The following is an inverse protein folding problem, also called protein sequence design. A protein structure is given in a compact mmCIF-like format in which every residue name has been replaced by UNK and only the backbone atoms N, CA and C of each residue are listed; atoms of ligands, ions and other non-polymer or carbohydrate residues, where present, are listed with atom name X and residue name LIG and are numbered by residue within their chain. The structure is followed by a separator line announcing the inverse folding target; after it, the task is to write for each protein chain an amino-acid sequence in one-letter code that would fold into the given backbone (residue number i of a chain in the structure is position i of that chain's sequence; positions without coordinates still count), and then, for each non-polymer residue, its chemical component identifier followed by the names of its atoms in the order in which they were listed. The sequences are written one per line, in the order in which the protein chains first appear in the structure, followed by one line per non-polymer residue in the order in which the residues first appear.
data_IF_861031075339
#
_entry.id   IF_861031075339
#
_cell.length_a   1.000
_cell.length_b   1.000
_cell.length_c   1.000
_cell.angle_alpha   90.00
_cell.angle_beta   90.00
_cell.angle_gamma   90.00
#
_symmetry.space_group_name_H-M   'P 1'
#
loop_
_entity.id
_entity.type
_entity.pdbx_description
1 polymer ?
#
# COMPACT_ATOMS: atom_id res chain seq x y z
N UNK A 1 33.73 48.55 19.29
CA UNK A 1 33.97 48.04 18.37
C UNK A 1 33.60 46.49 17.82
N UNK A 2 32.92 46.57 16.65
CA UNK A 2 32.66 45.35 16.14
C UNK A 2 32.18 46.12 14.49
N UNK A 3 33.01 46.30 13.60
CA UNK A 3 32.53 46.43 12.08
C UNK A 3 32.06 45.17 11.52
N UNK A 4 30.81 45.65 11.54
CA UNK A 4 29.71 44.80 9.72
C UNK A 4 30.72 45.47 8.59
N UNK A 5 31.46 43.81 8.42
CA UNK A 5 31.91 44.27 7.22
C UNK A 5 30.79 44.18 5.98
N UNK A 6 30.14 45.36 5.24
CA UNK A 6 29.04 44.75 4.29
C UNK A 6 30.15 44.28 3.06
N UNK A 7 28.99 43.06 2.92
CA UNK A 7 29.06 41.95 1.92
C UNK A 7 29.22 43.03 0.52
N UNK A 8 29.92 42.90 -0.37
CA UNK A 8 29.78 43.73 -1.44
C UNK A 8 28.57 43.31 -2.73
N UNK A 9 28.23 44.37 -3.02
CA UNK A 9 26.77 44.12 -4.16
C UNK A 9 26.94 43.14 -5.54
N UNK A 10 28.46 43.26 -5.92
CA UNK A 10 28.49 42.21 -6.95
C UNK A 10 29.47 41.03 -6.31
N UNK A 11 29.74 40.89 -5.32
CA UNK A 11 29.68 39.60 -4.70
C UNK A 11 28.58 38.88 -4.97
N UNK A 12 27.11 38.63 -4.43
CA UNK A 12 26.42 38.60 -3.96
C UNK A 12 25.73 38.36 -5.23
N UNK A 13 25.73 39.44 -6.47
CA UNK A 13 25.28 39.05 -7.72
C UNK A 13 26.34 38.34 -8.52
N UNK A 14 27.38 38.22 -8.75
CA UNK A 14 28.24 37.30 -9.06
C UNK A 14 27.78 35.24 -8.05
N UNK A 15 27.94 35.17 -7.07
CA UNK A 15 27.33 34.26 -6.43
C UNK A 15 25.61 33.44 -6.98
N UNK A 16 25.07 34.93 -7.01
CA UNK A 16 23.42 34.38 -7.80
C UNK A 16 23.64 33.94 -9.49
N UNK A 17 24.41 34.64 -9.77
CA UNK A 17 24.96 34.43 -10.94
C UNK A 17 25.13 32.85 -11.67
N UNK A 18 25.85 32.55 -10.24
CA UNK A 18 26.71 31.22 -10.46
C UNK A 18 25.96 30.13 -10.60
N UNK A 19 24.73 30.26 -9.61
CA UNK A 19 23.83 29.23 -8.63
C UNK A 19 22.72 29.33 -10.01
N UNK A 20 22.72 30.56 -10.26
CA UNK A 20 21.53 30.25 -11.91
C UNK A 20 22.14 29.60 -13.25
N UNK A 21 23.75 29.69 -13.37
CA UNK A 21 23.89 29.12 -14.59
C UNK A 21 24.17 27.43 -14.70
N UNK A 22 24.51 27.36 -13.16
CA UNK A 22 24.78 25.97 -13.11
C UNK A 22 23.73 24.79 -12.80
N UNK A 23 22.42 25.78 -12.98
CA UNK A 23 21.03 25.10 -12.36
C UNK A 23 20.79 24.27 -13.86
N UNK A 24 20.56 24.41 -14.95
CA UNK A 24 19.64 23.73 -16.14
C UNK A 24 20.60 22.60 -16.78
N UNK A 25 21.49 22.45 -16.34
CA UNK A 25 22.26 21.28 -17.29
C UNK A 25 22.49 19.87 -16.47
N UNK A 26 21.93 19.78 -15.35
CA UNK A 26 22.04 18.46 -14.94
C UNK A 26 20.77 17.63 -14.67
N UNK A 27 19.60 18.32 -15.62
CA UNK A 27 18.58 17.64 -15.62
C UNK A 27 18.59 17.34 -17.35
N UNK A 28 19.83 17.03 -18.38
CA UNK A 28 19.86 16.40 -19.12
C UNK A 28 19.65 15.02 -19.12
N UNK A 29 18.25 14.92 -19.21
CA UNK A 29 17.97 13.13 -19.71
C UNK A 29 18.83 12.85 -21.26
N UNK A 30 19.63 12.96 -21.32
CA UNK A 30 20.14 12.44 -22.50
C UNK A 30 21.10 10.92 -21.84
N UNK A 31 19.85 9.94 -22.87
CA UNK A 31 20.15 8.64 -23.50
C UNK A 31 18.99 7.88 -23.53
N UNK A 32 18.57 7.36 -24.58
CA UNK A 32 17.50 6.42 -24.82
C UNK A 32 17.65 4.72 -24.30
N UNK A 33 18.74 5.01 -23.54
CA UNK A 33 19.31 3.78 -23.04
C UNK A 33 18.67 3.83 -21.65
N UNK A 34 17.74 3.49 -21.55
CA UNK A 34 16.77 2.47 -20.55
C UNK A 34 17.97 1.75 -19.12
N UNK A 35 18.54 2.21 -18.33
CA UNK A 35 18.86 1.22 -17.57
C UNK A 35 18.43 -0.15 -17.33
N UNK A 36 19.03 -1.17 -17.62
CA UNK A 36 17.78 -2.70 -17.26
C UNK A 36 18.26 -2.86 -16.43
N UNK A 37 17.81 -3.06 -15.18
CA UNK A 37 18.78 -3.74 -13.83
C UNK A 37 17.82 -5.86 -14.00
N UNK A 38 18.68 -6.61 -14.10
CA UNK A 38 17.81 -7.81 -14.16
C UNK A 38 17.49 -8.50 -12.55
N UNK A 39 16.12 -9.17 -13.19
CA UNK A 39 15.66 -9.70 -12.06
C UNK A 39 15.84 -10.71 -11.40
N UNK A 40 16.14 -11.24 -10.02
CA UNK A 40 16.21 -12.25 -9.78
C UNK A 40 15.49 -13.07 -8.39
N UNK A 41 15.43 -14.08 -9.06
CA UNK A 41 14.16 -14.71 -8.17
C UNK A 41 14.54 -15.28 -6.72
N UNK A 42 13.96 -15.16 -5.77
CA UNK A 42 14.04 -16.05 -4.86
C UNK A 42 14.12 -17.31 -4.87
N UNK A 43 14.87 -18.43 -4.12
CA UNK A 43 15.12 -19.78 -4.40
C UNK A 43 14.20 -20.51 -3.97
N UNK A 44 13.45 -20.77 -4.99
CA UNK A 44 12.19 -22.38 -4.79
C UNK A 44 12.24 -23.03 -3.09
N UNK A 45 13.73 -23.26 -2.91
CA UNK A 45 13.80 -23.98 -1.56
C UNK A 45 13.28 -23.09 -0.37
N UNK A 46 13.41 -21.69 -0.15
CA UNK A 46 13.46 -20.74 0.71
C UNK A 46 11.55 -20.27 0.06
N UNK A 47 11.37 -20.09 -0.89
CA UNK A 47 9.93 -19.76 -1.34
C UNK A 47 9.04 -20.50 -0.90
N UNK A 48 8.90 -22.06 -1.47
CA UNK A 48 8.36 -22.98 -1.06
C UNK A 48 8.33 -23.71 0.93
N UNK A 49 9.35 -23.57 1.37
CA UNK A 49 9.00 -23.28 2.82
C UNK A 49 8.14 -22.26 3.66
N UNK A 50 8.32 -21.75 2.55
CA UNK A 50 7.55 -19.87 3.48
C UNK A 50 5.69 -20.01 2.63
N UNK A 51 5.77 -21.02 1.76
CA UNK A 51 4.53 -20.37 1.43
C UNK A 51 4.12 -19.31 0.48
N UNK A 52 5.82 -18.66 0.08
CA UNK A 52 5.79 -17.04 -0.70
C UNK A 52 5.61 -17.57 -2.13
N UNK A 53 4.69 -17.35 -2.57
CA UNK A 53 4.32 -17.17 -4.57
C UNK A 53 3.86 -15.71 -4.83
N UNK A 54 3.89 -15.58 -5.76
CA UNK A 54 3.14 -14.46 -6.34
C UNK A 54 1.71 -15.00 -6.75
N UNK A 55 0.70 -14.21 -7.31
CA UNK A 55 -0.90 -14.77 -7.24
C UNK A 55 -0.86 -15.54 -8.17
N UNK A 56 -0.02 -15.50 -9.46
CA UNK A 56 0.20 -16.22 -10.31
C UNK A 56 0.99 -17.76 -10.23
N UNK A 57 1.33 -18.08 -9.36
CA UNK A 57 2.21 -19.74 -8.78
C UNK A 57 3.46 -19.09 -8.83
N UNK A 58 4.01 -17.95 -9.45
CA UNK A 58 5.42 -17.97 -9.78
C UNK A 58 6.41 -17.56 -8.12
N UNK A 59 7.51 -17.95 -8.65
CA UNK A 59 8.52 -17.29 -7.40
C UNK A 59 8.53 -15.71 -7.37
N UNK A 60 8.39 -15.38 -5.81
CA UNK A 60 8.81 -13.69 -5.43
C UNK A 60 10.27 -13.52 -6.37
N UNK A 61 10.42 -12.11 -6.60
CA UNK A 61 11.77 -11.51 -7.39
C UNK A 61 12.05 -10.37 -7.09
N UNK A 62 12.87 -9.41 -6.97
CA UNK A 62 12.96 -9.20 -7.12
C UNK A 62 14.37 -8.14 -7.88
N UNK A 63 14.57 -6.69 -8.23
CA UNK A 63 15.27 -5.69 -8.81
C UNK A 63 16.49 -4.94 -8.10
N UNK A 64 17.43 -5.54 -8.02
CA UNK A 64 19.10 -5.06 -6.85
C UNK A 64 19.40 -4.28 -7.88
N UNK A 65 19.41 -2.41 -7.65
CA UNK A 65 20.69 -1.78 -8.67
C UNK A 65 21.61 -1.04 -7.38
N UNK A 66 22.70 -1.40 -7.15
CA UNK A 66 23.26 -1.43 -6.11
C UNK A 66 24.24 0.52 -6.69
N UNK A 67 24.23 0.98 -5.56
CA UNK A 67 25.15 2.44 -6.02
C UNK A 67 26.25 1.98 -5.64
N UNK A 68 26.79 3.48 -6.62
CA UNK A 68 28.45 3.55 -7.11
C UNK A 68 28.53 5.03 -6.60
N UNK A 69 30.18 5.27 -6.14
CA UNK A 69 31.18 6.60 -5.93
C UNK A 69 30.17 6.95 -4.93
N UNK A 70 29.51 8.12 -4.64
CA UNK A 70 29.10 9.15 -3.90
C UNK A 70 27.95 7.98 -3.09
N UNK A 71 26.97 7.20 -3.61
CA UNK A 71 25.49 6.86 -3.48
C UNK A 71 26.44 4.81 -3.36
N UNK A 72 27.33 4.46 -3.32
CA UNK A 72 28.08 3.43 -2.60
C UNK A 72 27.25 2.18 -1.58
N UNK A 73 26.62 3.28 -0.42
CA UNK A 73 25.82 3.09 0.11
C UNK A 73 24.27 2.79 0.26
N UNK A 74 24.06 3.90 -0.91
CA UNK A 74 22.46 3.85 -1.36
C UNK A 74 21.98 2.75 -2.45
N UNK A 75 21.26 1.94 -2.17
CA UNK A 75 20.67 0.93 -3.38
C UNK A 75 19.39 0.92 -3.75
N UNK A 76 18.96 0.81 -4.66
CA UNK A 76 17.59 0.62 -5.35
C UNK A 76 17.08 -0.60 -5.03
N UNK A 77 15.79 -1.00 -4.42
CA UNK A 77 15.44 -2.47 -4.44
C UNK A 77 13.99 -2.45 -4.77
N UNK A 78 13.34 -2.91 -5.47
CA UNK A 78 12.63 -3.12 -6.26
C UNK A 78 12.05 -4.69 -6.11
N UNK A 79 10.80 -4.70 -5.37
CA UNK A 79 10.49 -6.35 -4.89
C UNK A 79 8.99 -6.28 -6.32
N UNK A 80 9.24 -7.86 -6.81
CA UNK A 80 7.97 -8.30 -7.59
C UNK A 80 7.53 -9.28 -6.54
N UNK A 81 6.01 -9.10 -6.32
CA UNK A 81 5.02 -9.60 -5.34
C UNK A 81 5.55 -9.49 -4.25
N UNK A 82 5.45 -8.41 -3.62
CA UNK A 82 5.79 -7.76 -1.92
C UNK A 82 4.44 -8.37 -1.14
N UNK A 83 4.21 -9.50 -0.44
CA UNK A 83 2.78 -9.90 0.34
C UNK A 83 3.41 -9.25 1.65
N UNK A 84 2.69 -8.29 2.15
CA UNK A 84 3.14 -7.91 3.51
C UNK A 84 3.15 -8.87 4.92
N UNK A 85 2.26 -9.66 4.57
CA UNK A 85 2.37 -11.57 5.66
C UNK A 85 3.67 -11.40 5.72
N UNK A 86 5.02 -11.57 4.57
CA UNK A 86 5.98 -11.96 5.19
C UNK A 86 6.55 -11.02 5.33
N UNK A 87 6.47 -9.50 5.37
CA UNK A 87 7.46 -8.33 5.78
C UNK A 87 7.25 -7.83 7.01
N UNK A 88 5.87 -7.81 7.49
CA UNK A 88 5.39 -7.55 9.04
C UNK A 88 6.10 -7.64 9.83
N UNK A 89 6.56 -8.87 10.00
CA UNK A 89 7.19 -9.88 10.93
C UNK A 89 8.56 -9.08 11.37
N UNK A 90 9.15 -8.23 10.40
CA UNK A 90 10.58 -8.00 10.35
C UNK A 90 10.22 -6.18 10.18
N UNK A 91 9.03 -5.97 10.90
CA UNK A 91 8.72 -4.15 10.98
C UNK A 91 8.81 -3.81 12.15
N UNK A 92 10.34 -2.95 12.79
CA UNK A 92 10.31 -2.81 14.71
C UNK A 92 9.49 -1.40 14.70
N UNK A 93 9.20 -0.44 13.87
CA UNK A 93 8.31 0.81 14.08
C UNK A 93 7.14 -0.02 14.06
N UNK A 94 6.55 0.80 15.23
CA UNK A 94 4.64 0.52 15.28
C UNK A 94 4.30 1.21 13.94
N UNK A 95 3.20 0.07 13.79
CA UNK A 95 2.37 0.54 12.68
C UNK A 95 0.87 -0.11 12.60
N UNK A 96 0.09 0.51 12.03
CA UNK A 96 -1.48 0.56 12.05
C UNK A 96 -1.77 -0.16 10.61
N UNK A 97 -3.00 -1.50 10.65
CA UNK A 97 -2.94 -1.91 9.47
C UNK A 97 -4.61 -1.18 9.21
N UNK A 98 -4.63 -0.92 8.21
CA UNK A 98 -5.72 -0.28 7.47
C UNK A 98 -5.98 -1.20 6.45
N UNK A 99 -7.28 -1.82 5.93
CA UNK A 99 -7.61 -2.34 4.99
C UNK A 99 -8.70 -2.84 4.95
N UNK A 100 -9.73 -2.86 3.72
CA UNK A 100 -10.76 -3.21 3.71
C UNK A 100 -11.25 -4.75 3.60
N UNK A 101 -11.44 -5.59 4.46
CA UNK A 101 -12.13 -6.83 4.02
C UNK A 101 -11.88 -7.36 2.21
N UNK A 102 -12.75 -6.57 1.69
CA UNK A 102 -12.98 -6.96 0.29
C UNK A 102 -12.51 -5.77 -0.37
N UNK A 103 -10.90 -5.74 -0.70
CA UNK A 103 -10.62 -4.26 -1.49
C UNK A 103 -10.66 -4.94 -2.45
N UNK A 104 -11.61 -3.78 -3.37
CA UNK A 104 -12.08 -4.49 -4.88
C UNK A 104 -10.78 -3.93 -5.75
N UNK A 105 -9.77 -3.41 -5.42
CA UNK A 105 -8.56 -3.75 -6.44
C UNK A 105 -8.21 -5.57 -6.33
N UNK A 106 -8.22 -5.91 -5.10
CA UNK A 106 -7.69 -7.12 -5.08
C UNK A 106 -8.71 -8.33 -5.31
N UNK A 107 -10.35 -7.80 -5.10
CA UNK A 107 -10.93 -8.60 -6.01
C UNK A 107 -10.69 -7.96 -7.48
N UNK A 108 -10.74 -7.19 -8.10
CA UNK A 108 -11.06 -7.19 -9.68
C UNK A 108 -9.49 -7.51 -10.69
N UNK A 109 -8.13 -8.06 -9.65
CA UNK A 109 -7.40 -7.92 -10.58
C UNK A 109 -6.54 -8.92 -10.03
N UNK A 110 -6.81 -9.54 -8.60
CA UNK A 110 -6.46 -10.86 -8.09
C UNK A 110 -7.30 -12.30 -8.23
N UNK A 111 -8.41 -12.03 -7.44
CA UNK A 111 -9.29 -13.12 -7.02
C UNK A 111 -10.07 -13.24 -8.56
N UNK A 112 -10.84 -12.57 -9.40
CA UNK A 112 -11.79 -12.36 -10.16
C UNK A 112 -11.39 -11.82 -11.18
N UNK A 113 -10.35 -11.40 -11.84
CA UNK A 113 -9.89 -10.55 -12.75
C UNK A 113 -10.24 -11.14 -14.26
N UNK A 114 -10.96 -10.30 -15.11
CA UNK A 114 -11.29 -10.90 -16.63
C UNK A 114 -10.72 -12.39 -17.43
N UNK A 115 -8.98 -12.01 -17.15
CA UNK A 115 -8.67 -13.12 -17.32
C UNK A 115 -8.73 -14.49 -17.06
N UNK A 116 -9.15 -14.84 -15.86
CA UNK A 116 -9.61 -15.98 -15.06
C UNK A 116 -11.10 -16.11 -14.96
N UNK A 117 -11.76 -14.85 -15.05
CA UNK A 117 -13.44 -15.12 -15.23
C UNK A 117 -13.57 -15.15 -16.69
N UNK A 118 -13.20 -16.26 -17.50
CA UNK A 118 -13.57 -16.12 -18.41
C UNK A 118 -14.98 -16.59 -19.47
N UNK A 119 -15.85 -16.72 -18.66
CA UNK A 119 -17.21 -16.86 -18.85
C UNK A 119 -18.27 -15.75 -18.16
N UNK A 120 -17.27 -14.75 -17.67
CA UNK A 120 -18.29 -13.57 -17.33
C UNK A 120 -18.93 -14.18 -15.89
N UNK A 121 -18.62 -14.93 -15.05
CA UNK A 121 -19.87 -15.50 -13.78
C UNK A 121 -19.52 -14.24 -12.51
N UNK A 122 -18.55 -14.10 -12.67
CA UNK A 122 -18.30 -12.36 -11.64
C UNK A 122 -18.52 -11.48 -11.84
N UNK A 123 -18.80 -10.99 -13.21
CA UNK A 123 -18.69 -9.59 -13.65
C UNK A 123 -20.37 -9.14 -13.16
N UNK A 124 -20.85 -9.36 -12.42
CA UNK A 124 -22.45 -9.12 -11.97
C UNK A 124 -22.05 -8.64 -10.42
N UNK A 125 -21.29 -9.42 -9.87
CA UNK A 125 -21.03 -9.56 -8.74
C UNK A 125 -19.69 -8.56 -8.03
N UNK A 126 -18.95 -8.37 -9.26
CA UNK A 126 -17.73 -7.75 -9.14
C UNK A 126 -18.37 -6.34 -9.25
N UNK A 127 -18.96 -5.52 -10.04
CA UNK A 127 -19.88 -4.26 -9.86
C UNK A 127 -21.02 -4.03 -8.91
N UNK A 128 -21.43 -5.05 -8.40
CA UNK A 128 -22.57 -5.16 -6.90
C UNK A 128 -22.17 -6.16 -6.30
N UNK A 129 -22.00 -6.11 -5.16
CA UNK A 129 -21.92 -7.01 -4.37
C UNK A 129 -23.54 -7.70 -3.75
N UNK A 130 -24.52 -6.77 -3.52
CA UNK A 130 -25.57 -7.60 -3.45
C UNK A 130 -26.44 -8.36 -4.60
N UNK A 131 -25.51 -8.17 -5.69
CA UNK A 131 -25.74 -9.27 -6.86
C UNK A 131 -24.54 -10.58 -7.07
N UNK A 132 -24.25 -10.99 -5.98
CA UNK A 132 -23.31 -11.82 -5.80
C UNK A 132 -24.27 -12.95 -5.53
N UNK A 133 -23.98 -14.43 -6.15
CA UNK A 133 -24.65 -15.76 -5.77
C UNK A 133 -24.17 -16.09 -3.90
N UNK A 134 -24.81 -16.99 -3.59
CA UNK A 134 -24.25 -17.72 -2.45
C UNK A 134 -22.67 -18.44 -2.64
N UNK A 135 -22.61 -18.62 -3.50
CA UNK A 135 -21.23 -19.42 -3.60
C UNK A 135 -19.58 -18.26 -3.81
N UNK A 136 -20.01 -17.23 -4.68
CA UNK A 136 -18.83 -15.90 -4.96
C UNK A 136 -19.33 -15.60 -3.33
N UNK A 137 -20.32 -14.94 -2.38
CA UNK A 137 -20.25 -14.56 -1.30
C UNK A 137 -18.80 -15.76 -0.30
N UNK A 138 -19.44 -16.90 -1.06
CA UNK A 138 -18.61 -18.29 0.05
C UNK A 138 -16.91 -17.60 0.18
N UNK A 139 -16.50 -17.43 -1.28
CA UNK A 139 -15.57 -17.41 -1.68
C UNK A 139 -14.67 -16.33 -1.20
N UNK A 140 -15.70 -14.97 -1.43
CA UNK A 140 -15.20 -13.71 -1.36
C UNK A 140 -15.03 -13.86 0.36
N UNK A 141 -15.77 -14.41 1.44
CA UNK A 141 -15.52 -14.68 2.83
C UNK A 141 -14.14 -15.58 2.87
N UNK A 142 -14.20 -16.81 2.29
CA UNK A 142 -12.63 -17.20 2.56
C UNK A 142 -11.26 -16.26 2.33
N UNK A 143 -11.06 -15.21 1.17
CA UNK A 143 -10.59 -14.46 0.95
C UNK A 143 -10.59 -13.38 2.02
N UNK A 144 -11.28 -12.60 2.73
CA UNK A 144 -11.57 -12.18 4.06
C UNK A 144 -10.66 -13.02 5.28
N UNK A 145 -11.15 -14.34 5.31
CA UNK A 145 -10.83 -15.31 6.55
C UNK A 145 -9.13 -15.49 6.43
N UNK A 146 -8.28 -15.72 5.14
CA UNK A 146 -6.80 -15.56 4.90
C UNK A 146 -6.86 -14.35 4.69
N UNK A 147 -6.92 -13.32 4.77
CA UNK A 147 -6.36 -12.14 5.03
C UNK A 147 -6.17 -11.62 6.07
N UNK A 148 -6.97 -12.38 7.16
CA UNK A 148 -6.79 -11.87 8.43
C UNK A 148 -6.41 -13.17 9.31
N UNK A 149 -6.28 -14.08 9.28
CA UNK A 149 -5.16 -15.63 9.19
C UNK A 149 -3.44 -14.79 8.79
N UNK A 150 -3.49 -14.00 7.84
CA UNK A 150 -1.75 -13.15 7.46
C UNK A 150 -1.78 -12.17 8.51
N UNK A 151 -2.42 -11.71 9.05
CA UNK A 151 -1.84 -10.36 10.32
C UNK A 151 -1.25 -10.99 11.59
N UNK A 152 -0.41 -10.52 11.70
CA UNK A 152 0.26 -9.96 12.69
C UNK A 152 -0.39 -10.20 13.79
N UNK A 153 -0.19 -11.20 14.78
CA UNK A 153 -1.18 -11.32 16.61
C UNK A 153 -0.94 -10.46 17.08
N UNK A 154 0.63 -9.88 17.24
CA UNK A 154 1.22 -8.84 17.89
C UNK A 154 0.75 -7.43 17.63
N UNK A 155 0.33 -7.01 16.41
CA UNK A 155 -0.04 -5.49 16.25
C UNK A 155 -1.40 -4.82 17.30
N UNK A 156 -1.18 -3.75 17.19
CA UNK A 156 -1.45 -2.92 18.35
C UNK A 156 -2.65 -2.01 17.87
N UNK A 157 -2.51 -1.83 16.50
CA UNK A 157 -3.40 -1.57 15.63
C UNK A 157 -3.62 -1.82 14.10
N UNK A 158 -4.78 -2.09 14.20
CA UNK A 158 -5.41 -2.25 12.67
C UNK A 158 -6.92 -1.65 12.96
N UNK A 159 -7.63 -1.46 11.98
CA UNK A 159 -8.89 -1.26 11.20
C UNK A 159 -9.00 -1.76 9.86
N UNK A 160 -10.33 -3.21 10.22
CA UNK A 160 -10.32 -3.79 9.01
C UNK A 160 -11.94 -3.90 8.97
N UNK A 161 -12.46 -3.05 7.93
CA UNK A 161 -14.34 -3.16 7.78
C UNK A 161 -14.32 -3.79 6.84
N UNK A 162 -15.85 -4.31 6.37
CA UNK A 162 -16.55 -5.16 5.67
C UNK A 162 -17.01 -4.39 4.10
N UNK A 163 -16.48 -2.91 4.46
CA UNK A 163 -16.77 -2.37 3.14
C UNK A 163 -16.45 -3.12 1.70
N UNK A 164 -17.32 -2.91 0.35
CA UNK A 164 -16.52 -2.99 -0.69
C UNK A 164 -15.79 -1.58 -1.12
N UNK A 165 -14.36 -1.43 -0.82
CA UNK A 165 -13.52 -0.24 -1.34
C UNK A 165 -12.23 -0.41 -1.54
N UNK A 166 -11.37 0.50 -1.94
CA UNK A 166 -10.13 0.41 -2.39
C UNK A 166 -9.60 2.10 -2.11
N UNK A 167 -8.31 2.58 -1.35
CA UNK A 167 -7.78 3.12 -0.66
C UNK A 167 -8.64 4.06 0.31
N UNK A 168 -9.20 3.77 1.45
CA UNK A 168 -9.70 3.88 2.87
C UNK A 168 -9.04 5.42 3.71
N UNK A 169 -7.89 5.52 3.15
CA UNK A 169 -7.34 6.89 4.05
C UNK A 169 -7.20 8.15 3.04
N UNK A 170 -7.87 7.84 1.84
CA UNK A 170 -7.30 9.12 0.40
C UNK A 170 -9.03 10.25 0.87
N UNK A 171 -10.04 9.60 0.91
CA UNK A 171 -11.21 10.15 1.05
C UNK A 171 -11.80 10.41 2.78
N UNK A 172 -12.20 11.83 2.44
CA UNK A 172 -13.08 11.84 3.68
C UNK A 172 -14.52 11.00 4.07
N UNK A 173 -15.01 10.72 2.99
CA UNK A 173 -16.12 9.80 3.25
C UNK A 173 -15.81 8.58 3.53
N UNK A 174 -14.57 8.08 3.15
CA UNK A 174 -14.12 6.69 3.97
C UNK A 174 -13.41 6.90 5.59
N UNK A 175 -12.66 8.07 5.52
CA UNK A 175 -11.89 9.28 6.38
C UNK A 175 -12.51 9.02 8.24
N UNK A 176 -13.73 9.98 7.55
CA UNK A 176 -14.01 10.63 9.05
C UNK A 176 -15.39 11.14 8.80
N UNK A 177 -15.87 11.65 7.56
CA UNK A 177 -17.27 12.18 7.49
C UNK A 177 -18.16 11.58 8.51
N UNK A 178 -19.16 12.29 8.47
CA UNK A 178 -20.80 11.80 9.20
C UNK A 178 -20.86 10.42 9.20
N UNK A 179 -21.29 10.13 7.77
CA UNK A 179 -21.94 9.30 7.32
C UNK A 179 -20.75 8.26 6.82
N UNK A 180 -19.38 8.67 7.41
CA UNK A 180 -18.05 7.19 6.72
C UNK A 180 -18.45 6.17 7.35
N UNK A 181 -18.22 4.85 6.82
CA UNK A 181 -17.90 3.76 7.24
C UNK A 181 -18.13 3.61 8.93
N UNK A 182 -18.15 2.88 9.67
CA UNK A 182 -17.93 2.47 10.79
C UNK A 182 -17.89 1.49 11.65
N UNK A 183 -16.84 0.74 12.39
CA UNK A 183 -16.84 -0.32 13.49
C UNK A 183 -17.03 0.31 14.79
N UNK A 184 -18.12 -0.27 15.31
CA UNK A 184 -18.67 -0.58 16.69
C UNK A 184 -18.71 1.69 17.22
N UNK A 185 -19.62 1.77 16.16
CA UNK A 185 -19.23 3.47 15.77
C UNK A 185 -18.29 4.33 16.11
N UNK A 186 -17.51 3.55 15.44
CA UNK A 186 -15.57 4.50 15.59
C UNK A 186 -15.69 4.69 14.13
N UNK A 187 -15.47 5.71 13.48
CA UNK A 187 -14.42 5.97 11.83
C UNK A 187 -13.19 5.48 12.31
N UNK A 188 -12.40 5.42 10.93
CA UNK A 188 -11.07 4.98 10.75
C UNK A 188 -10.04 6.00 11.07
N UNK A 189 -10.42 7.53 11.28
CA UNK A 189 -10.04 8.78 11.89
C UNK A 189 -9.57 8.23 13.24
N UNK A 190 -10.74 8.19 13.78
CA UNK A 190 -11.03 7.89 15.32
C UNK A 190 -10.09 6.96 15.55
N UNK A 191 -10.06 5.67 15.20
CA UNK A 191 -9.59 4.72 15.38
C UNK A 191 -7.94 5.10 15.08
N UNK A 192 -7.89 5.00 14.31
CA UNK A 192 -5.88 5.41 13.97
C UNK A 192 -5.44 6.72 15.12
N UNK A 193 -6.68 7.90 15.48
CA UNK A 193 -6.30 9.12 16.23
C UNK A 193 -5.84 7.90 17.38
N UNK A 194 -7.10 7.18 17.81
CA UNK A 194 -6.59 6.53 19.13
C UNK A 194 -5.25 5.71 19.70
N UNK A 195 -4.90 4.94 18.22
CA UNK A 195 -4.10 4.22 18.40
C UNK A 195 -2.77 5.23 18.16
N UNK A 196 -2.41 6.20 17.45
CA UNK A 196 -1.94 7.40 16.80
C UNK A 196 -1.05 7.99 18.20
N UNK A 197 -2.00 8.37 19.14
CA UNK A 197 -1.59 8.81 20.19
C UNK A 197 -1.42 8.52 21.68
N UNK A 198 -1.33 6.61 21.58
CA UNK A 198 -1.45 5.67 22.47
C UNK A 198 -2.55 6.05 23.56
N UNK A 199 -4.13 6.59 22.87
CA UNK A 199 -4.72 6.41 24.20
C UNK A 199 -5.69 4.78 24.53
N UNK A 200 -5.22 4.41 23.43
CA UNK A 200 -5.79 2.95 23.59
C UNK A 200 -4.71 1.75 22.25
N UNK A 201 -4.93 0.12 22.90
CA UNK A 201 -5.34 -0.26 21.84
C UNK A 201 -6.03 -0.51 20.64
N UNK A 202 -6.30 -0.24 19.67
CA UNK A 202 -7.21 -0.31 18.37
C UNK A 202 -7.17 -1.19 17.17
N UNK A 203 -7.61 -2.55 17.82
CA UNK A 203 -8.08 -3.67 16.85
C UNK A 203 -9.47 -3.57 16.55
N UNK A 204 -9.90 -2.86 15.44
CA UNK A 204 -11.17 -2.99 14.99
C UNK A 204 -11.37 -4.05 13.63
N UNK A 205 -12.11 -4.86 14.09
CA UNK A 205 -12.53 -5.76 12.66
C UNK A 205 -13.89 -6.29 12.85
N UNK A 206 -14.24 -5.63 11.42
CA UNK A 206 -15.71 -6.04 11.45
C UNK A 206 -15.86 -7.34 10.83
N UNK A 207 -17.52 -7.09 11.13
CA UNK A 207 -18.15 -9.13 10.87
C UNK A 207 -18.34 -9.05 9.27
N UNK A 208 -18.54 -10.71 8.57
CA UNK A 208 -18.50 -10.51 7.65
C UNK A 208 -19.61 -9.71 6.75
N UNK A 209 -19.19 -9.50 5.65
CA UNK A 209 -20.42 -8.99 4.91
C UNK A 209 -21.98 -9.67 4.63
N UNK A 210 -22.97 -9.43 4.70
CA UNK A 210 -23.16 -7.95 4.59
C UNK A 210 -24.16 -7.21 5.67
N UNK A 211 -23.29 -7.33 6.70
CA UNK A 211 -23.46 -6.70 8.25
C UNK A 211 -23.33 -5.25 8.42
N UNK A 212 -22.45 -4.52 8.03
CA UNK A 212 -22.39 -3.17 7.78
C UNK A 212 -22.67 -2.21 7.31
N UNK A 213 -23.93 -1.98 8.02
CA UNK A 213 -24.93 -0.82 6.92
C UNK A 213 -24.30 0.37 6.97
N UNK A 214 -23.03 1.12 7.28
CA UNK A 214 -22.58 1.93 7.50
C UNK A 214 -21.66 2.18 6.07
N UNK A 215 -21.71 1.00 5.26
CA UNK A 215 -20.52 0.53 4.67
C UNK A 215 -20.61 1.28 2.82
N UNK A 216 -20.44 2.59 2.31
CA UNK A 216 -20.69 2.78 1.04
C UNK A 216 -20.08 2.09 -0.73
N UNK A 217 -19.79 0.83 -0.34
CA UNK A 217 -18.89 -0.05 -0.98
C UNK A 217 -18.64 0.77 -2.48
N UNK A 218 -17.79 1.11 -2.54
CA UNK A 218 -17.14 2.06 -3.38
C UNK A 218 -16.34 1.27 -4.45
N UNK A 219 -16.69 1.21 -5.82
CA UNK A 219 -16.51 0.18 -6.77
C UNK A 219 -16.42 1.25 -8.08
N UNK A 220 -14.77 0.87 -8.39
CA UNK A 220 -14.61 1.63 -9.71
C UNK A 220 -15.60 1.50 -10.65
#
# INVERSE_FOLDING_TARGET
MAAKKKLNSGVEIVLVLVLLTCAPSLIHSADDNRLLVNMTLVPNSTASALGAFCLDGSLPAYHLHRGFGAGARNWLLQFECFFPQYALKYIETPFFVLNSAYDVFQFHHGLAPPSADKRGHWNRCSFDPAACNANQIDVLQGFRNDMLAALPSRLDGMFINSCFAHGQSESQDTWFADDSPRIHDKTIAEAVGDWYYNRRVTKEIDCPYPCDSTCHNLIP
#
